data_IF_940148910572
#
_entry.id   IF_940148910572
#
_cell.length_a   1.000
_cell.length_b   1.000
_cell.length_c   1.000
_cell.angle_alpha   90.00
_cell.angle_beta   90.00
_cell.angle_gamma   90.00
#
_symmetry.space_group_name_H-M   'P 1'
#
loop_
_entity.id
_entity.type
_entity.pdbx_description
1 polymer ?
#
# COMPACT_ATOMS: atom_id res chain seq x y z
N UNK A 1 8.96 10.71 25.20
CA UNK A 1 8.51 10.33 23.86
C UNK A 1 9.63 9.44 23.21
N UNK A 2 9.11 8.45 22.42
CA UNK A 2 9.80 7.03 22.22
C UNK A 2 10.82 7.23 21.37
N UNK A 3 12.42 6.86 22.22
CA UNK A 3 13.79 6.80 21.76
C UNK A 3 13.52 5.74 20.31
N UNK A 4 12.63 5.17 19.72
CA UNK A 4 12.66 4.26 18.78
C UNK A 4 11.98 4.96 17.65
N UNK A 5 11.94 4.42 16.73
CA UNK A 5 10.93 4.33 15.41
C UNK A 5 9.89 2.98 15.76
N UNK A 6 8.68 3.40 15.95
CA UNK A 6 8.01 2.46 16.13
C UNK A 6 6.59 1.92 14.99
N UNK A 7 6.82 3.34 13.59
CA UNK A 7 5.41 2.99 12.78
C UNK A 7 6.25 3.49 11.50
N UNK A 8 6.38 2.88 10.29
CA UNK A 8 6.70 2.78 9.07
C UNK A 8 5.94 3.24 8.32
N UNK A 9 6.64 4.32 7.19
CA UNK A 9 5.40 4.78 6.40
C UNK A 9 6.01 3.95 5.00
N UNK A 10 5.09 3.37 4.29
CA UNK A 10 4.86 1.87 3.18
C UNK A 10 4.72 2.26 2.15
N UNK A 11 4.50 2.17 0.55
CA UNK A 11 4.30 1.43 -0.25
C UNK A 11 3.80 0.74 -1.25
N UNK A 12 2.81 0.56 -1.66
CA UNK A 12 2.67 -0.56 -3.23
C UNK A 12 2.19 0.04 -3.85
N UNK A 13 1.87 -0.73 -5.06
CA UNK A 13 1.47 -0.04 -6.38
C UNK A 13 0.79 -1.61 -6.95
N UNK A 14 -0.34 -1.77 -7.54
CA UNK A 14 -1.08 -2.57 -8.40
C UNK A 14 -1.54 -1.98 -9.30
N UNK A 15 -1.17 -2.49 -10.95
CA UNK A 15 -1.62 -1.73 -12.42
C UNK A 15 -3.19 -2.42 -11.92
N UNK A 16 -3.61 -1.21 -12.82
CA UNK A 16 -5.20 -1.03 -12.61
C UNK A 16 -5.86 -0.84 -13.89
N UNK A 17 -6.69 -1.20 -14.43
CA UNK A 17 -7.68 -1.10 -15.86
C UNK A 17 -7.59 0.56 -16.44
N UNK A 18 -7.75 1.05 -14.97
CA UNK A 18 -7.96 2.88 -15.51
C UNK A 18 -6.60 3.46 -16.16
N UNK A 19 -5.56 2.96 -16.45
CA UNK A 19 -4.19 3.42 -16.75
C UNK A 19 -4.62 3.14 -18.50
N UNK A 20 -5.47 1.68 -18.66
CA UNK A 20 -5.73 1.94 -20.44
C UNK A 20 -6.92 2.84 -20.87
N UNK A 21 -7.92 3.62 -20.07
CA UNK A 21 -8.39 4.53 -20.18
C UNK A 21 -8.31 5.78 -20.27
N UNK A 22 -6.82 5.97 -19.57
CA UNK A 22 -6.34 7.48 -19.58
C UNK A 22 -5.26 7.64 -19.65
N UNK A 23 -4.32 6.96 -20.22
CA UNK A 23 -2.97 6.47 -20.38
C UNK A 23 -2.21 7.81 -20.45
N UNK A 24 -2.71 9.28 -21.06
CA UNK A 24 -2.29 10.54 -20.91
C UNK A 24 -2.06 10.96 -19.30
N UNK A 25 -2.99 10.53 -18.49
CA UNK A 25 -3.18 11.12 -16.70
C UNK A 25 -2.83 10.12 -16.24
N UNK A 26 -3.05 8.93 -16.61
CA UNK A 26 -2.56 7.68 -15.47
C UNK A 26 -1.75 6.92 -15.86
N UNK A 27 -0.85 7.22 -16.72
CA UNK A 27 0.39 6.55 -16.92
C UNK A 27 0.18 5.59 -18.59
N UNK A 28 1.21 5.45 -19.51
CA UNK A 28 1.07 4.94 -20.27
C UNK A 28 1.90 3.54 -20.54
N UNK A 29 2.93 3.59 -19.37
CA UNK A 29 3.82 2.44 -19.03
C UNK A 29 4.37 1.91 -17.98
N UNK A 30 4.42 0.92 -16.94
CA UNK A 30 4.89 0.70 -16.10
C UNK A 30 5.37 1.48 -14.41
N UNK A 31 6.56 2.23 -15.22
CA UNK A 31 7.01 3.09 -14.50
C UNK A 31 5.87 4.33 -14.26
N UNK A 32 5.04 5.07 -15.40
CA UNK A 32 4.17 6.49 -15.15
C UNK A 32 3.26 5.89 -14.37
N UNK A 33 2.61 4.58 -14.48
CA UNK A 33 1.63 4.29 -13.66
C UNK A 33 1.80 4.23 -12.48
N UNK A 34 3.27 3.85 -12.08
CA UNK A 34 3.59 3.43 -10.73
C UNK A 34 3.57 5.06 -9.90
N UNK A 35 3.90 5.99 -11.05
CA UNK A 35 3.50 7.65 -10.29
C UNK A 35 2.37 8.34 -10.81
N UNK A 36 1.75 8.08 -11.71
CA UNK A 36 0.27 8.84 -12.00
C UNK A 36 -0.76 8.22 -11.53
N UNK A 37 -0.52 6.51 -11.73
CA UNK A 37 -2.18 5.75 -11.62
C UNK A 37 -2.11 5.47 -9.52
N UNK A 38 -3.08 6.57 -9.03
CA UNK A 38 -3.36 6.60 -7.67
C UNK A 38 -4.63 6.19 -7.63
N UNK A 39 -5.23 4.86 -8.63
CA UNK A 39 -5.83 4.32 -8.12
C UNK A 39 -5.31 2.37 -8.07
N UNK A 40 -4.23 2.82 -8.39
CA UNK A 40 -3.39 1.86 -7.99
C UNK A 40 -2.46 1.61 -6.81
N UNK A 41 -2.16 2.87 -6.18
CA UNK A 41 -1.30 3.21 -5.22
C UNK A 41 -1.95 2.96 -4.03
N UNK A 42 -1.26 2.26 -2.64
CA UNK A 42 -1.66 2.19 -1.48
C UNK A 42 -0.62 2.40 -0.89
N UNK A 43 -1.13 3.36 0.24
CA UNK A 43 -0.05 4.02 1.48
C UNK A 43 -0.28 3.53 2.27
N UNK A 44 0.52 2.68 2.91
CA UNK A 44 0.53 2.23 4.56
C UNK A 44 1.30 2.73 5.76
N UNK A 45 0.67 2.53 6.83
CA UNK A 45 1.32 2.91 8.17
C UNK A 45 1.68 1.73 8.62
N UNK A 46 2.70 0.92 9.05
CA UNK A 46 3.21 -0.11 9.25
C UNK A 46 3.98 -0.54 10.69
N UNK A 47 2.95 -1.03 11.82
CA UNK A 47 3.50 -0.57 12.78
C UNK A 47 4.23 -1.73 13.59
N UNK A 48 5.65 -1.50 14.27
CA UNK A 48 6.10 -2.77 14.69
C UNK A 48 5.54 -3.06 16.17
N UNK A 49 5.03 -4.33 15.64
CA UNK A 49 4.26 -4.83 17.31
C UNK A 49 4.91 -4.94 18.20
N UNK A 50 6.51 -6.18 18.45
CA UNK A 50 7.40 -6.10 18.78
C UNK A 50 7.56 -4.92 19.98
N UNK A 51 8.26 -3.75 18.88
CA UNK A 51 8.39 -2.24 19.45
C UNK A 51 7.36 -1.80 20.31
N UNK A 52 5.87 -2.18 20.25
CA UNK A 52 5.31 -1.48 21.29
C UNK A 52 4.93 -2.86 22.15
N UNK A 53 5.09 -3.95 22.18
CA UNK A 53 5.13 -5.09 22.84
C UNK A 53 6.33 -5.69 23.19
N UNK A 54 7.04 -5.41 23.86
CA UNK A 54 8.32 -5.59 24.12
C UNK A 54 8.56 -7.18 24.42
N UNK A 55 7.97 -7.10 25.65
CA UNK A 55 7.85 -8.20 26.60
C UNK A 55 7.22 -9.60 26.03
N UNK A 56 6.83 -9.32 24.93
CA UNK A 56 6.03 -10.25 23.84
C UNK A 56 7.04 -11.31 23.05
N UNK A 57 6.34 -12.50 22.65
CA UNK A 57 7.02 -13.43 21.72
C UNK A 57 7.16 -13.22 20.11
N UNK A 58 6.57 -11.80 20.18
CA UNK A 58 6.14 -11.11 18.80
C UNK A 58 7.72 -11.09 17.97
N UNK A 59 7.54 -11.96 17.10
CA UNK A 59 9.34 -12.02 16.20
C UNK A 59 9.06 -10.42 15.78
N UNK A 60 10.93 -9.29 15.89
CA UNK A 60 10.69 -8.10 15.51
C UNK A 60 10.51 -7.72 13.90
N UNK A 61 10.86 -8.57 13.24
CA UNK A 61 9.99 -8.15 11.78
C UNK A 61 8.71 -8.16 11.41
N UNK A 62 8.21 -8.71 12.18
CA UNK A 62 6.51 -9.13 12.09
C UNK A 62 5.72 -7.80 12.40
N UNK A 63 5.15 -6.64 11.35
CA UNK A 63 3.98 -6.03 11.37
C UNK A 63 2.61 -5.35 11.33
N UNK A 64 2.07 -5.08 11.66
CA UNK A 64 0.50 -5.27 11.48
C UNK A 64 0.63 -3.86 10.31
N UNK A 65 -0.32 -3.86 9.31
CA UNK A 65 -0.48 -2.61 8.11
C UNK A 65 -1.51 -2.10 8.27
N UNK A 66 -1.68 -0.93 8.23
CA UNK A 66 -3.00 -0.27 7.98
C UNK A 66 -2.86 0.71 6.48
N UNK A 67 -3.36 0.50 5.43
CA UNK A 67 -3.74 0.99 4.37
C UNK A 67 -4.43 2.02 4.05
N UNK A 68 -4.32 2.46 3.04
CA UNK A 68 -5.04 3.93 2.37
C UNK A 68 -4.84 3.49 1.19
N UNK A 69 -6.09 3.84 -0.02
CA UNK A 69 -5.96 3.69 -1.28
C UNK A 69 -7.26 4.12 -1.77
N UNK A 70 -7.52 4.31 -3.41
CA UNK A 70 -8.99 4.83 -3.73
C UNK A 70 -9.43 3.84 -5.20
N UNK A 71 -10.16 3.45 -5.69
CA UNK A 71 -10.51 3.10 -6.99
C UNK A 71 -11.70 3.98 -7.77
N UNK A 72 -11.32 4.05 -8.69
CA UNK A 72 -12.49 4.74 -9.72
C UNK A 72 -12.16 6.18 -9.89
N UNK A 73 -11.10 7.00 -9.90
CA UNK A 73 -10.78 8.28 -10.16
C UNK A 73 -10.08 8.37 -11.67
N UNK A 74 -10.95 8.64 -12.39
CA UNK A 74 -10.78 8.93 -13.63
C UNK A 74 -9.81 10.31 -14.15
N UNK A 75 -10.70 10.90 -13.55
CA UNK A 75 -10.38 12.78 -13.29
C UNK A 75 -10.10 13.28 -12.07
N UNK A 76 -9.58 14.09 -12.08
CA UNK A 76 -9.23 15.27 -10.78
C UNK A 76 -10.70 15.77 -10.02
N UNK A 77 -11.63 15.85 -10.95
CA UNK A 77 -13.13 16.24 -10.57
C UNK A 77 -14.30 14.78 -10.90
N UNK A 78 -15.04 14.96 -9.80
CA UNK A 78 -16.35 14.17 -9.70
C UNK A 78 -17.49 14.80 -10.78
N UNK A 79 -16.80 13.70 -12.00
CA UNK A 79 -18.24 14.56 -12.84
C UNK A 79 -19.65 13.98 -12.73
N UNK A 80 -20.29 14.45 -12.72
CA UNK A 80 -21.98 13.72 -12.23
C UNK A 80 -22.96 14.13 -13.30
N UNK A 81 -22.46 14.20 -14.76
CA UNK A 81 -23.06 14.33 -15.46
C UNK A 81 -23.09 13.66 -16.91
N UNK A 82 -24.26 13.28 -17.11
CA UNK A 82 -24.55 11.75 -17.86
C UNK A 82 -24.29 11.84 -18.98
N UNK A 83 -23.50 10.26 -19.85
CA UNK A 83 -24.30 9.63 -20.95
C UNK A 83 -22.94 8.81 -21.25
N UNK A 84 -21.73 8.40 -20.72
CA UNK A 84 -20.91 7.52 -21.34
C UNK A 84 -20.23 6.29 -20.03
N UNK A 85 -21.74 5.34 -19.91
CA UNK A 85 -20.76 4.17 -19.64
C UNK A 85 -19.81 4.06 -19.07
N UNK A 86 -19.54 4.10 -17.58
CA UNK A 86 -19.23 2.95 -16.63
C UNK A 86 -19.46 3.38 -15.27
N UNK A 87 -19.87 2.41 -14.67
CA UNK A 87 -20.36 2.75 -13.51
C UNK A 87 -19.37 2.54 -12.06
N UNK A 88 -18.19 3.28 -12.94
CA UNK A 88 -17.04 3.62 -11.82
C UNK A 88 -17.03 4.66 -10.62
N UNK A 89 -18.00 4.18 -10.05
CA UNK A 89 -18.51 5.24 -8.31
C UNK A 89 -17.15 5.17 -7.60
N UNK A 90 -16.44 6.34 -7.58
CA UNK A 90 -15.11 6.50 -6.93
C UNK A 90 -15.41 6.14 -5.55
N UNK A 91 -14.13 5.66 -4.82
CA UNK A 91 -14.55 5.19 -3.58
C UNK A 91 -13.16 4.72 -3.11
N UNK A 92 -12.84 5.31 -1.30
CA UNK A 92 -12.04 5.29 -0.67
C UNK A 92 -11.66 3.76 -0.61
N UNK A 93 -10.33 3.28 -0.19
CA UNK A 93 -10.01 1.93 0.43
C UNK A 93 -9.29 2.20 1.53
N UNK A 94 -9.90 1.03 2.80
CA UNK A 94 -9.09 0.61 3.87
C UNK A 94 -8.69 -0.62 3.85
N UNK A 95 -7.39 -0.25 4.15
CA UNK A 95 -6.76 -1.86 4.11
C UNK A 95 -6.07 -2.60 5.56
N UNK A 96 -6.47 -3.53 6.08
CA UNK A 96 -5.85 -4.32 7.53
C UNK A 96 -4.40 -5.31 6.87
N UNK A 97 -3.69 -5.31 6.92
CA UNK A 97 -2.71 -6.68 6.45
C UNK A 97 -1.64 -7.05 7.55
N UNK A 98 -1.08 -7.81 7.33
CA UNK A 98 0.37 -8.09 7.96
C UNK A 98 1.55 -7.29 7.17
N UNK A 99 2.81 -7.34 7.18
CA UNK A 99 3.85 -6.49 6.74
C UNK A 99 5.18 -7.43 7.66
N UNK A 100 6.10 -7.06 6.88
CA UNK A 100 7.62 -7.46 7.25
C UNK A 100 8.21 -6.46 7.03
N UNK A 101 8.99 -5.72 8.38
CA UNK A 101 10.00 -4.89 8.24
C UNK A 101 11.57 -5.60 7.72
N UNK A 102 11.52 -5.49 6.06
CA UNK A 102 13.07 -5.84 5.87
C UNK A 102 14.03 -5.57 6.67
N UNK A 103 13.81 -4.12 7.00
CA UNK A 103 15.37 -3.53 8.13
C UNK A 103 15.50 -4.10 9.36
N UNK A 104 14.57 -5.03 10.10
CA UNK A 104 15.28 -5.94 10.86
C UNK A 104 15.33 -7.95 10.94
N UNK A 105 15.96 -7.90 9.31
CA UNK A 105 16.02 -8.93 9.27
C UNK A 105 17.75 -8.98 9.45
N UNK A 106 18.10 -10.23 10.10
CA UNK A 106 19.38 -10.08 10.39
C UNK A 106 20.65 -10.48 9.35
N UNK A 107 21.70 -9.70 9.12
CA UNK A 107 22.42 -10.62 8.26
C UNK A 107 23.49 -9.68 8.99
N UNK A 108 24.94 -10.23 8.26
CA UNK A 108 26.10 -9.82 8.34
C UNK A 108 26.93 -8.92 7.69
N UNK A 109 26.05 -8.57 6.23
CA UNK A 109 26.53 -7.93 5.10
C UNK A 109 26.10 -6.63 5.57
N UNK A 110 27.07 -5.65 5.24
CA UNK A 110 26.49 -4.05 5.36
C UNK A 110 25.83 -3.64 4.18
N UNK A 111 26.19 -4.49 2.50
CA UNK A 111 25.52 -4.26 1.68
C UNK A 111 23.97 -4.83 1.42
N UNK A 112 23.41 -5.57 1.58
CA UNK A 112 22.29 -6.07 2.32
C UNK A 112 21.51 -5.55 3.34
N UNK A 113 22.32 -4.87 4.36
CA UNK A 113 21.43 -4.36 5.45
C UNK A 113 21.28 -3.03 4.81
N UNK A 114 21.91 -2.26 3.95
CA UNK A 114 21.27 -1.34 3.23
C UNK A 114 20.39 -1.11 2.19
N UNK A 115 20.13 -2.19 1.91
CA UNK A 115 19.19 -2.83 0.96
C UNK A 115 18.17 -3.03 1.30
N UNK A 116 17.85 -4.19 2.15
CA UNK A 116 17.02 -3.88 3.49
C UNK A 116 16.14 -2.86 3.94
N UNK A 117 16.75 -1.94 4.42
CA UNK A 117 16.62 -0.79 4.50
C UNK A 117 15.61 0.33 3.64
N UNK A 118 16.48 0.29 2.45
CA UNK A 118 15.47 0.99 1.35
C UNK A 118 14.39 0.08 0.91
N UNK A 119 14.57 -0.88 0.90
CA UNK A 119 13.43 -1.73 0.19
C UNK A 119 12.57 -1.82 1.15
N UNK A 120 12.93 -1.28 2.56
CA UNK A 120 11.36 -1.52 3.39
C UNK A 120 10.15 -1.01 3.13
N UNK A 121 10.33 0.47 2.46
CA UNK A 121 9.82 1.60 1.98
C UNK A 121 8.58 0.79 1.09
N UNK A 122 9.00 -0.40 0.37
CA UNK A 122 7.92 -0.99 -0.76
C UNK A 122 6.99 -2.23 0.42
N UNK A 123 5.87 -2.02 0.43
CA UNK A 123 4.94 -3.08 1.34
C UNK A 123 5.26 -4.48 0.63
N UNK A 124 5.83 -5.31 1.59
CA UNK A 124 5.89 -7.02 0.90
C UNK A 124 4.10 -6.98 0.85
N UNK A 125 3.94 -7.94 -0.10
CA UNK A 125 2.37 -8.24 -0.37
C UNK A 125 2.22 -9.46 0.11
N UNK A 126 1.44 -9.33 1.22
CA UNK A 126 0.68 -10.01 2.53
C UNK A 126 -0.80 -10.15 1.85
N UNK A 127 -1.36 -11.18 2.26
CA UNK A 127 -3.01 -10.69 2.59
C UNK A 127 -3.32 -10.00 3.47
N UNK A 128 -4.94 -9.20 2.94
CA UNK A 128 -5.47 -7.99 3.46
C UNK A 128 -6.86 -8.17 3.25
N UNK A 129 -6.94 -7.20 3.87
CA UNK A 129 -8.67 -7.10 4.49
C UNK A 129 -8.85 -6.10 3.43
N UNK A 130 -9.31 -5.84 2.61
CA UNK A 130 -9.78 -4.17 2.28
C UNK A 130 -11.33 -3.94 3.28
N UNK A 131 -11.82 -2.49 3.51
CA UNK A 131 -13.06 -2.25 3.41
C UNK A 131 -13.24 -0.97 2.90
N UNK A 132 -14.59 -0.89 2.11
CA UNK A 132 -15.27 0.47 1.56
C UNK A 132 -16.40 0.58 1.67
N UNK A 133 -16.72 1.06 1.28
CA UNK A 133 -18.17 1.58 1.20
C UNK A 133 -19.27 0.52 0.39
N UNK A 134 -18.80 -0.10 -0.41
CA UNK A 134 -19.14 -1.23 -1.06
C UNK A 134 -19.19 -3.02 -0.18
N UNK A 135 -18.33 -2.53 0.94
CA UNK A 135 -18.40 -4.12 1.75
C UNK A 135 -17.04 -4.02 1.77
N UNK A 136 -16.66 -5.79 2.39
CA UNK A 136 -15.35 -5.70 2.39
C UNK A 136 -15.06 -6.99 1.71
N UNK A 137 -13.30 -6.75 0.82
CA UNK A 137 -13.12 -7.85 -0.13
C UNK A 137 -11.50 -8.43 0.46
N UNK A 138 -11.18 -9.50 0.47
CA UNK A 138 -10.13 -10.69 0.83
C UNK A 138 -9.17 -10.59 -0.06
N UNK A 139 -8.09 -10.10 -0.30
CA UNK A 139 -6.98 -10.20 -0.87
C UNK A 139 -6.47 -10.96 -0.92
N UNK A 140 -5.81 -12.13 -1.33
CA UNK A 140 -4.42 -12.95 -0.59
C UNK A 140 -3.00 -12.26 -0.51
N UNK A 141 -2.60 -11.75 -2.13
CA UNK A 141 -1.82 -10.68 -1.73
C UNK A 141 -2.13 -9.40 -2.68
N UNK A 142 -1.87 -8.50 -1.33
CA UNK A 142 -1.59 -7.18 -1.79
C UNK A 142 -0.27 -6.13 -1.74
#
# INVERSE_FOLDING_TARGET
MWKEQRIDVKFSFRQTRYAELRPDKLGASFFEQVLKDYNGQTYWLSFNLHAFFKESNIPKWLNLALGYGGEGMLSGIEVTDNQLLTSNRRYRQYYISLDVNLSKIRTNSALLKSVFSVFNMIKIPFPSLEINKNGAVFHLFH
#
